data_IF_439038811828
#
_entry.id   IF_439038811828
#
_cell.length_a   1.000
_cell.length_b   1.000
_cell.length_c   1.000
_cell.angle_alpha   90.00
_cell.angle_beta   90.00
_cell.angle_gamma   90.00
#
_symmetry.space_group_name_H-M   'P 1'
#
loop_
_entity.id
_entity.type
_entity.pdbx_description
1 polymer ?
#
# COMPACT_ATOMS: atom_id res chain seq x y z
N UNK A 1 -1.82 -17.49 -8.63
CA UNK A 1 -1.93 -17.03 -7.74
C UNK A 1 -2.34 -17.35 -6.59
N UNK A 2 -1.72 -17.52 -5.54
CA UNK A 2 -2.41 -18.19 -4.26
C UNK A 2 -3.16 -17.22 -4.20
N UNK A 3 -4.81 -18.32 -3.75
CA UNK A 3 -5.89 -17.48 -3.36
C UNK A 3 -5.87 -16.27 -1.88
N UNK A 4 -4.70 -17.13 -1.37
CA UNK A 4 -4.24 -16.38 0.16
C UNK A 4 -3.59 -15.40 0.41
N UNK A 5 -2.96 -15.04 -0.51
CA UNK A 5 -1.83 -14.51 -0.69
C UNK A 5 -2.57 -12.70 -0.39
N UNK A 6 -3.73 -12.50 -0.57
CA UNK A 6 -4.46 -11.06 -0.02
C UNK A 6 -4.81 -10.72 0.97
N UNK A 7 -4.75 -11.98 1.98
CA UNK A 7 -5.82 -12.03 3.15
C UNK A 7 -4.19 -12.10 3.80
N UNK A 8 -2.97 -12.85 3.13
CA UNK A 8 -1.90 -12.99 4.16
C UNK A 8 -1.05 -11.51 4.37
N UNK A 9 -1.18 -10.49 3.52
CA UNK A 9 -0.68 -9.35 3.27
C UNK A 9 -1.28 -8.48 3.84
N UNK A 10 -2.82 -8.05 3.69
CA UNK A 10 -3.49 -7.79 4.76
C UNK A 10 -3.30 -7.56 6.58
N UNK A 11 -2.98 -9.17 6.78
CA UNK A 11 -2.87 -9.23 8.10
C UNK A 11 -1.40 -9.24 8.53
N UNK A 12 -1.04 -9.45 7.78
CA UNK A 12 0.51 -8.86 8.05
C UNK A 12 0.91 -7.31 8.41
N UNK A 13 0.19 -6.44 7.86
CA UNK A 13 -0.15 -5.09 8.23
C UNK A 13 -0.95 -5.24 8.99
N UNK A 14 -1.64 -5.47 9.57
CA UNK A 14 -2.95 -5.62 10.90
C UNK A 14 -2.08 -5.61 12.23
N UNK A 15 -1.38 -6.59 11.75
CA UNK A 15 -0.28 -7.03 13.02
C UNK A 15 0.89 -5.96 13.64
N UNK A 16 0.97 -4.96 12.64
CA UNK A 16 2.19 -3.55 13.43
C UNK A 16 1.92 -3.56 14.44
N UNK A 17 2.67 -2.81 14.96
CA UNK A 17 2.73 -1.78 16.47
C UNK A 17 2.12 -0.66 15.30
N UNK A 18 1.26 0.32 16.31
CA UNK A 18 1.33 1.38 15.83
C UNK A 18 2.80 2.45 15.90
N UNK A 19 2.82 3.44 14.78
CA UNK A 19 3.83 3.67 14.31
C UNK A 19 4.88 3.40 13.32
N UNK A 20 4.95 1.78 13.59
CA UNK A 20 5.76 0.81 12.76
C UNK A 20 5.68 1.83 11.07
N UNK A 21 7.39 1.79 10.95
CA UNK A 21 7.21 2.67 9.46
C UNK A 21 6.72 0.91 8.35
N UNK A 22 6.04 1.48 6.93
CA UNK A 22 6.10 0.25 6.16
C UNK A 22 6.12 1.34 4.98
N UNK A 23 6.74 0.34 4.05
CA UNK A 23 7.49 1.07 2.34
C UNK A 23 6.41 -0.67 1.85
N UNK A 24 5.96 0.09 0.64
CA UNK A 24 5.32 -1.15 -0.24
C UNK A 24 6.04 -0.47 -1.50
N UNK A 25 5.80 -1.36 -2.91
CA UNK A 25 5.88 -1.42 -3.99
C UNK A 25 4.85 -2.16 -5.15
N UNK A 26 4.13 -1.81 -5.64
CA UNK A 26 3.74 -2.58 -6.47
C UNK A 26 4.74 -3.25 -7.98
N UNK A 27 4.94 -4.49 -7.99
CA UNK A 27 5.61 -4.57 -9.30
C UNK A 27 4.57 -5.40 -10.28
N UNK A 28 4.36 -5.09 -11.63
CA UNK A 28 3.99 -6.00 -12.65
C UNK A 28 2.30 -5.44 -12.23
N UNK A 29 1.43 -5.81 -11.52
CA UNK A 29 0.34 -5.99 -10.89
C UNK A 29 0.12 -6.41 -9.72
N UNK A 30 -1.04 -5.32 -8.81
CA UNK A 30 -1.54 -5.48 -7.76
C UNK A 30 -3.28 -5.59 -7.94
N UNK A 31 -3.96 -4.84 -8.84
CA UNK A 31 -5.04 -4.86 -8.83
C UNK A 31 -5.95 -5.99 -9.06
N UNK A 32 -5.82 -6.99 -10.24
CA UNK A 32 -6.59 -8.17 -9.87
C UNK A 32 -7.07 -9.12 -8.42
N UNK A 33 -5.76 -9.31 -7.85
CA UNK A 33 -6.21 -10.05 -6.53
C UNK A 33 -6.17 -9.39 -5.14
N UNK A 34 -6.22 -7.56 -5.22
CA UNK A 34 -5.91 -6.78 -3.82
C UNK A 34 -7.55 -7.02 -3.54
N UNK A 35 -7.89 -7.84 -2.26
CA UNK A 35 -9.00 -7.33 -1.56
C UNK A 35 -9.39 -6.41 -1.10
N UNK A 36 -10.84 -6.08 -0.55
CA UNK A 36 -10.63 -5.12 0.21
C UNK A 36 -10.33 -4.85 1.41
N UNK A 37 -10.40 -5.57 2.19
CA UNK A 37 -9.49 -6.14 3.58
C UNK A 37 -7.92 -5.59 3.09
N UNK A 38 -7.15 -6.10 1.84
CA UNK A 38 -5.83 -6.08 1.90
C UNK A 38 -5.71 -4.10 1.56
N UNK A 39 -6.77 -3.42 0.75
CA UNK A 39 -6.77 -2.17 0.63
C UNK A 39 -7.25 -1.07 1.98
N UNK A 40 -8.23 -1.61 3.07
CA UNK A 40 -8.03 -1.09 4.23
C UNK A 40 -6.77 -1.48 4.87
N UNK A 41 -6.51 -2.40 5.07
CA UNK A 41 -4.83 -2.35 5.55
C UNK A 41 -3.76 -1.64 5.67
N UNK A 42 -3.83 -0.99 4.05
CA UNK A 42 -2.90 0.05 3.12
C UNK A 42 -3.84 1.28 3.74
N UNK A 43 -4.60 1.66 3.84
CA UNK A 43 -5.67 2.59 4.60
C UNK A 43 -5.42 2.52 5.71
N UNK A 44 -4.81 2.37 6.96
CA UNK A 44 -3.94 1.90 7.80
C UNK A 44 -2.65 2.28 7.89
N UNK A 45 -2.07 2.39 7.11
CA UNK A 45 -0.96 2.98 6.73
C UNK A 45 -0.44 4.50 6.21
N UNK A 46 -1.88 5.03 6.01
CA UNK A 46 -2.01 6.40 5.53
C UNK A 46 -2.23 6.52 3.92
N UNK A 47 -2.58 5.57 3.38
CA UNK A 47 -3.00 5.43 1.65
C UNK A 47 -4.33 6.17 1.53
N UNK A 48 -4.40 6.90 0.84
CA UNK A 48 -5.32 7.29 0.12
C UNK A 48 -5.80 6.93 -1.56
N UNK A 49 -4.54 6.68 -2.10
CA UNK A 49 -4.51 6.27 -3.60
C UNK A 49 -4.77 4.56 -3.87
N UNK A 50 -5.16 4.12 -2.65
CA UNK A 50 -4.86 2.20 -3.06
C UNK A 50 -6.48 2.24 -4.40
N UNK A 51 -7.11 2.60 -3.51
CA UNK A 51 -8.55 2.45 -4.12
C UNK A 51 -8.76 3.16 -5.51
N UNK A 52 -7.66 3.56 -6.16
CA UNK A 52 -7.51 4.08 -7.48
C UNK A 52 -6.67 2.78 -8.17
N UNK A 53 -5.86 1.91 -7.81
CA UNK A 53 -5.04 1.09 -8.30
C UNK A 53 -6.18 0.32 -9.61
N UNK A 54 -5.02 0.47 -10.98
CA UNK A 54 -5.74 -0.34 -12.04
C UNK A 54 -4.44 -1.23 -12.41
N UNK A 55 -5.19 -1.94 -13.22
CA UNK A 55 -4.37 -3.10 -14.28
C UNK A 55 -3.41 -2.25 -14.25
N UNK A 56 -2.09 -2.61 -13.77
CA UNK A 56 -0.47 -3.12 -13.85
C UNK A 56 -0.31 -1.23 -13.83
N UNK A 57 -0.92 -0.26 -13.01
CA UNK A 57 -0.67 0.38 -12.45
C UNK A 57 0.56 0.59 -11.39
N UNK A 58 1.60 1.66 -11.64
CA UNK A 58 2.57 1.52 -10.58
C UNK A 58 2.35 2.22 -9.34
N UNK A 59 2.37 1.69 -7.93
CA UNK A 59 2.04 2.22 -6.84
C UNK A 59 2.96 2.41 -5.86
N UNK A 60 3.24 3.05 -5.07
CA UNK A 60 4.84 2.85 -3.68
C UNK A 60 4.08 3.96 -3.13
N UNK A 61 4.41 3.65 -1.81
CA UNK A 61 3.79 4.53 -0.68
C UNK A 61 4.90 3.81 0.56
N UNK A 62 5.55 5.16 1.27
CA UNK A 62 6.21 4.98 2.58
C UNK A 62 4.75 5.83 3.75
N UNK A 63 4.31 4.61 4.41
CA UNK A 63 3.77 5.05 5.58
C UNK A 63 3.91 4.62 7.22
N UNK A 64 3.25 4.81 7.90
CA UNK A 64 3.32 4.16 9.15
C UNK A 64 1.80 3.48 9.61
N UNK A 65 2.32 2.34 10.24
CA UNK A 65 1.21 1.79 10.93
C UNK A 65 0.23 2.84 12.20
N UNK A 66 -1.26 3.12 12.07
CA UNK A 66 -1.92 4.07 12.80
C UNK A 66 -2.21 5.33 12.11
N UNK A 67 -1.19 6.07 11.42
CA UNK A 67 -1.60 6.76 9.64
C UNK A 67 -2.74 6.71 9.48
N UNK A 68 -3.61 8.08 9.73
CA UNK A 68 -4.94 8.73 8.96
C UNK A 68 -4.58 8.49 7.81
N UNK A 69 -5.61 8.06 6.49
CA UNK A 69 -5.43 7.66 5.13
C UNK A 69 -4.99 9.26 4.77
N UNK A 70 -4.28 9.84 3.30
CA UNK A 70 -3.61 10.99 3.09
C UNK A 70 -2.61 11.25 3.92
N UNK A 71 -2.32 11.04 5.12
CA UNK A 71 -1.17 11.63 5.78
C UNK A 71 0.29 10.64 4.75
N UNK A 72 -0.09 9.26 4.66
CA UNK A 72 1.59 9.08 3.60
C UNK A 72 2.05 9.81 2.69
N UNK A 73 3.24 9.63 2.21
CA UNK A 73 3.87 9.94 0.73
C UNK A 73 3.67 8.78 -0.03
N UNK A 74 2.79 8.85 -0.92
CA UNK A 74 2.68 8.16 -1.90
C UNK A 74 2.75 8.64 -3.37
N UNK A 75 2.54 7.56 -4.28
CA UNK A 75 2.83 8.22 -6.03
C UNK A 75 2.13 6.96 -6.44
N UNK A 76 1.03 6.98 -7.09
CA UNK A 76 0.01 6.49 -8.11
C UNK A 76 0.40 6.92 -9.51
N UNK A 77 0.89 5.61 -10.32
CA UNK A 77 0.71 5.57 -11.97
C UNK A 77 0.52 4.79 -12.74
N UNK A 78 -0.37 5.20 -13.74
CA UNK A 78 -1.28 4.13 -14.61
C UNK A 78 -0.06 3.77 -15.72
N UNK A 79 0.58 4.36 -16.03
CA UNK A 79 1.65 4.76 -17.40
C UNK A 79 3.10 4.55 -17.13
N UNK A 80 3.40 5.15 -16.30
CA UNK A 80 4.58 5.50 -15.18
C UNK A 80 5.26 4.76 -14.35
N UNK A 81 6.41 4.86 -14.09
CA UNK A 81 7.24 3.99 -12.82
C UNK A 81 6.57 5.23 -11.54
N UNK A 82 6.33 4.45 -10.35
CA UNK A 82 5.82 5.31 -8.94
C UNK A 82 7.33 5.16 -7.87
N UNK A 83 7.61 6.12 -7.98
CA UNK A 83 8.88 6.22 -6.34
C UNK A 83 8.43 7.16 -5.73
N UNK A 84 8.66 7.21 -4.69
CA UNK A 84 8.77 8.09 -2.66
C UNK A 84 9.85 8.31 -1.92
N UNK A 85 10.12 8.81 -1.38
CA UNK A 85 11.43 9.64 -0.75
C UNK A 85 10.76 9.81 0.98
N UNK A 86 11.15 9.17 1.34
CA UNK A 86 11.28 9.67 2.86
C UNK A 86 12.24 9.63 3.93
N UNK A 87 12.54 10.46 4.33
CA UNK A 87 14.05 11.22 5.29
C UNK A 87 13.23 11.15 6.31
N UNK A 88 14.61 10.57 7.27
CA UNK A 88 14.26 10.47 8.59
C UNK A 88 15.45 11.39 9.34
N UNK A 89 15.21 12.40 10.22
CA UNK A 89 15.75 13.77 10.61
C UNK A 89 15.85 13.50 12.18
#
# INVERSE_FOLDING_TARGET
>A
ADPTAADTFAQRIEELPDGKMVAIAVQDDASINLSDRAKQACESIGSSLIRYLQFRSSWAIVGHKGASPGSAIEQLSNTESAAVKFWLT
#
